data_IF_581102114501
#
_entry.id   IF_581102114501
#
_cell.length_a   1.000
_cell.length_b   1.000
_cell.length_c   1.000
_cell.angle_alpha   90.00
_cell.angle_beta   90.00
_cell.angle_gamma   90.00
#
_symmetry.space_group_name_H-M   'P 1'
#
loop_
_entity.id
_entity.type
_entity.pdbx_description
1 polymer ?
#
# COMPACT_ATOMS: atom_id res chain seq x y z
N UNK A 1 -6.49 11.73 -11.59
CA UNK A 1 -5.10 11.67 -10.84
C UNK A 1 -5.71 9.68 -9.99
N UNK A 2 -4.75 9.14 -9.48
CA UNK A 2 -4.90 7.70 -8.86
C UNK A 2 -3.99 8.02 -7.83
N UNK A 3 -4.71 6.19 -6.95
CA UNK A 3 -4.25 5.98 -5.82
C UNK A 3 -3.34 4.63 -6.16
N UNK A 4 -1.90 4.51 -5.41
CA UNK A 4 -1.35 3.37 -5.40
C UNK A 4 -1.03 2.92 -3.51
N UNK A 5 -1.23 1.67 -4.05
CA UNK A 5 -1.51 0.72 -2.79
C UNK A 5 -0.53 -0.14 -3.22
N UNK A 6 0.84 -0.41 -1.56
CA UNK A 6 1.85 -0.67 -1.81
C UNK A 6 1.42 -2.20 -0.62
N UNK A 7 1.07 -3.05 -1.13
CA UNK A 7 0.92 -4.54 -0.21
C UNK A 7 2.15 -5.16 -0.13
N UNK A 8 2.92 -5.30 0.91
CA UNK A 8 4.22 -6.49 1.34
C UNK A 8 3.48 -7.74 1.41
N UNK A 9 4.18 -9.06 1.06
CA UNK A 9 3.75 -10.17 1.13
C UNK A 9 5.30 -10.90 1.74
N UNK A 10 5.48 -11.60 3.25
CA UNK A 10 6.65 -11.99 4.24
C UNK A 10 7.02 -13.39 2.92
N UNK A 11 7.90 -13.45 1.83
CA UNK A 11 8.14 -14.34 1.10
C UNK A 11 8.83 -15.87 1.56
N UNK A 12 8.95 -15.73 3.41
CA UNK A 12 9.55 -16.88 4.17
C UNK A 12 8.86 -17.45 4.50
N UNK A 13 7.69 -16.85 5.02
CA UNK A 13 6.31 -17.21 5.64
C UNK A 13 5.09 -17.72 4.42
N UNK A 14 5.47 -17.43 3.38
CA UNK A 14 4.38 -17.68 2.28
C UNK A 14 4.83 -18.75 1.34
N UNK A 15 5.39 -19.96 1.54
CA UNK A 15 5.72 -21.18 0.12
C UNK A 15 5.19 -21.01 -1.17
N UNK A 16 3.72 -20.89 -0.52
CA UNK A 16 3.15 -20.48 -1.85
C UNK A 16 2.53 -19.21 -2.39
N UNK A 17 3.94 -18.20 -2.95
CA UNK A 17 3.97 -17.09 -3.24
C UNK A 17 3.14 -17.00 -4.13
N UNK A 18 3.44 -17.70 -4.95
CA UNK A 18 2.84 -17.27 -6.63
C UNK A 18 1.21 -17.65 -6.66
N UNK A 19 0.33 -18.48 -5.77
CA UNK A 19 -0.74 -18.89 -5.58
C UNK A 19 -1.28 -17.36 -4.48
N UNK A 20 -0.78 -16.82 -3.82
CA UNK A 20 -1.26 -15.71 -3.02
C UNK A 20 -1.27 -14.29 -4.08
N UNK A 21 0.26 -14.19 -4.86
CA UNK A 21 0.27 -13.08 -5.65
C UNK A 21 -1.08 -13.05 -6.63
N UNK A 22 -1.20 -14.17 -7.20
CA UNK A 22 -2.63 -14.49 -7.85
C UNK A 22 -3.58 -14.12 -7.45
N UNK A 23 -3.87 -14.75 -6.30
CA UNK A 23 -5.27 -14.33 -5.30
C UNK A 23 -5.31 -12.80 -5.36
N UNK A 24 -4.26 -12.14 -5.25
CA UNK A 24 -4.42 -10.96 -4.49
C UNK A 24 -4.90 -9.61 -6.30
N UNK A 25 -4.21 -10.06 -7.15
CA UNK A 25 -4.23 -9.44 -8.39
C UNK A 25 -5.57 -9.71 -9.30
N UNK A 26 -6.12 -11.08 -9.34
CA UNK A 26 -7.36 -11.57 -9.86
C UNK A 26 -7.93 -10.36 -8.92
N UNK A 27 -8.29 -10.22 -7.67
CA UNK A 27 -8.79 -9.51 -7.16
C UNK A 27 -9.00 -7.88 -6.74
N UNK A 28 -7.84 -7.88 -7.58
CA UNK A 28 -7.61 -6.32 -7.75
C UNK A 28 -8.53 -5.83 -9.19
N UNK A 29 -8.08 -6.77 -10.54
CA UNK A 29 -8.62 -7.16 -11.42
C UNK A 29 -9.95 -6.83 -11.15
N UNK A 30 -10.63 -7.36 -10.32
CA UNK A 30 -12.42 -7.89 -10.47
C UNK A 30 -12.93 -6.73 -9.97
N UNK A 31 -12.20 -5.66 -9.19
CA UNK A 31 -12.58 -4.65 -8.08
C UNK A 31 -11.99 -3.25 -9.38
N UNK A 32 -11.72 -3.48 -10.38
CA UNK A 32 -11.59 -2.56 -11.28
C UNK A 32 -10.14 -2.12 -11.18
N UNK A 33 -9.26 -2.23 -10.89
CA UNK A 33 -7.72 -2.05 -10.73
C UNK A 33 -7.12 -1.18 -12.30
N UNK A 34 -6.72 0.06 -12.35
CA UNK A 34 -6.37 0.40 -13.75
C UNK A 34 -4.92 -0.06 -14.51
N UNK A 35 -3.92 -0.47 -13.29
CA UNK A 35 -3.04 -1.91 -13.33
C UNK A 35 -2.27 -1.94 -12.22
N UNK A 36 -1.67 -3.13 -11.97
CA UNK A 36 -0.71 -3.84 -11.25
C UNK A 36 0.53 -4.12 -11.67
N UNK A 37 1.92 -4.27 -10.12
CA UNK A 37 2.84 -4.38 -10.99
C UNK A 37 3.78 -5.12 -9.60
N UNK A 38 4.95 -5.58 -9.59
CA UNK A 38 5.54 -6.35 -8.69
C UNK A 38 6.98 -5.81 -8.20
N UNK A 39 7.14 -5.49 -6.77
CA UNK A 39 8.56 -5.49 -6.61
C UNK A 39 8.96 -6.40 -5.63
N UNK A 40 10.31 -6.50 -5.84
CA UNK A 40 10.97 -7.62 -4.42
C UNK A 40 12.16 -6.51 -3.73
N UNK A 41 12.15 -6.80 -2.99
CA UNK A 41 12.57 -6.37 -1.60
C UNK A 41 13.37 -6.99 -0.87
N UNK A 42 14.79 -6.93 -1.27
CA UNK A 42 15.52 -8.14 -0.58
C UNK A 42 16.97 -7.54 0.28
N UNK A 43 16.77 -7.30 1.46
CA UNK A 43 17.49 -6.42 2.24
C UNK A 43 17.82 -8.10 3.42
N UNK A 44 19.81 -7.97 3.07
CA UNK A 44 20.74 -8.22 3.47
C UNK A 44 21.79 -7.76 4.23
N UNK A 45 22.09 -7.86 5.68
CA UNK A 45 22.52 -7.73 6.39
C UNK A 45 22.51 -6.64 7.82
N UNK A 46 21.24 -6.12 7.82
CA UNK A 46 20.69 -5.69 8.99
C UNK A 46 20.10 -6.82 10.17
N UNK A 47 19.91 -6.40 11.51
CA UNK A 47 19.03 -7.03 12.29
C UNK A 47 17.23 -7.32 11.72
N UNK A 48 17.32 -7.09 10.95
CA UNK A 48 15.93 -7.21 10.35
C UNK A 48 16.35 -7.27 8.71
N UNK A 49 15.83 -8.82 8.61
CA UNK A 49 15.65 -9.10 7.23
C UNK A 49 14.75 -8.87 6.37
N UNK A 50 14.79 -8.25 5.28
CA UNK A 50 13.44 -8.11 4.58
C UNK A 50 13.54 -8.85 3.45
N UNK A 51 12.72 -10.20 3.18
CA UNK A 51 12.37 -10.63 2.02
C UNK A 51 10.89 -11.07 1.62
N UNK A 52 10.98 -9.24 1.27
CA UNK A 52 9.06 -9.07 0.63
C UNK A 52 9.12 -8.89 -0.68
N UNK A 53 7.96 -9.40 -1.17
CA UNK A 53 7.37 -8.90 -2.47
C UNK A 53 6.13 -8.02 -2.16
N UNK A 54 6.10 -6.82 -2.66
CA UNK A 54 5.45 -6.36 -3.02
C UNK A 54 5.06 -6.07 -4.05
N UNK A 55 3.33 -5.73 -3.70
CA UNK A 55 2.40 -5.62 -4.93
C UNK A 55 2.17 -4.41 -4.70
N UNK A 56 2.06 -3.83 -6.41
CA UNK A 56 1.63 -2.19 -6.17
C UNK A 56 0.59 -2.56 -7.35
N UNK A 57 -0.74 -1.51 -6.28
CA UNK A 57 -2.02 -1.93 -7.25
C UNK A 57 -2.30 -0.06 -7.19
N UNK A 58 -2.67 -0.42 -8.32
CA UNK A 58 -3.36 1.42 -8.80
C UNK A 58 -4.85 1.46 -8.86
N UNK A 59 -5.74 2.85 -8.59
CA UNK A 59 -7.05 2.45 -9.02
C UNK A 59 -6.74 4.42 -9.22
N UNK A 60 -7.63 4.39 -10.58
CA UNK A 60 -7.77 5.55 -10.85
C UNK A 60 -8.73 6.24 -9.73
N UNK A 61 -8.93 8.01 -9.43
CA UNK A 61 -9.34 8.29 -8.49
C UNK A 61 -11.35 8.07 -8.80
N UNK A 62 -11.91 8.17 -10.26
CA UNK A 62 -13.74 7.27 -10.72
C UNK A 62 -13.56 6.31 -9.64
N UNK A 63 -12.43 5.33 -9.17
CA UNK A 63 -13.06 3.95 -9.13
C UNK A 63 -13.12 3.97 -7.12
N UNK A 64 -12.67 4.82 -6.80
CA UNK A 64 -12.57 5.15 -4.94
C UNK A 64 -13.21 4.12 -4.36
N UNK A 65 -14.33 3.72 -4.43
CA UNK A 65 -15.43 2.82 -3.68
C UNK A 65 -14.70 1.51 -4.32
N UNK A 66 -14.33 1.33 -5.11
CA UNK A 66 -13.62 -0.15 -5.49
C UNK A 66 -12.44 -0.37 -4.71
N UNK A 67 -11.20 0.70 -5.00
CA UNK A 67 -10.29 0.50 -4.01
C UNK A 67 -10.72 1.07 -2.42
N UNK A 68 -11.82 1.48 -2.19
CA UNK A 68 -12.25 1.11 -0.43
C UNK A 68 -12.50 -0.16 -0.28
N UNK A 69 -13.26 -1.06 -0.99
CA UNK A 69 -14.16 -2.23 -0.98
C UNK A 69 -12.01 -3.02 -1.08
N UNK A 70 -11.35 -3.06 -1.73
CA UNK A 70 -9.67 -3.84 -2.36
C UNK A 70 -9.23 -3.27 -0.91
N UNK A 71 -9.19 -2.65 -0.39
CA UNK A 71 -8.55 -2.79 0.97
C UNK A 71 -8.97 -3.07 1.97
N UNK A 72 -10.65 -2.90 2.44
CA UNK A 72 -11.17 -3.70 3.53
C UNK A 72 -10.77 -5.19 3.17
N UNK A 73 -11.20 -5.57 2.28
CA UNK A 73 -10.99 -7.27 2.18
C UNK A 73 -8.89 -7.64 2.34
N UNK A 74 -8.21 -6.64 1.70
CA UNK A 74 -6.73 -7.13 1.68
C UNK A 74 -6.57 -7.08 3.57
N UNK A 75 -7.10 -5.58 4.33
CA UNK A 75 -6.68 -5.59 5.55
C UNK A 75 -7.65 -7.12 6.36
N UNK A 76 -8.04 -7.70 6.35
CA UNK A 76 -9.14 -8.73 6.53
C UNK A 76 -7.28 -10.21 6.20
N UNK A 77 -6.83 -9.63 5.43
CA UNK A 77 -5.89 -11.22 5.56
C UNK A 77 -4.69 -10.60 6.22
N UNK A 78 -4.40 -11.37 7.00
CA UNK A 78 -3.35 -11.19 8.46
C UNK A 78 -1.79 -11.45 7.59
N UNK A 79 -1.95 -12.16 6.59
CA UNK A 79 -0.50 -12.40 5.50
C UNK A 79 0.04 -10.87 4.77
N UNK A 80 -0.94 -10.30 4.31
CA UNK A 80 -0.52 -9.49 3.72
C UNK A 80 -0.44 -8.02 4.78
N UNK A 81 0.78 -7.83 4.60
CA UNK A 81 0.51 -6.24 5.28
C UNK A 81 0.54 -4.69 4.05
N UNK A 82 -0.82 -4.03 4.08
CA UNK A 82 -0.11 -2.37 3.51
C UNK A 82 0.20 -1.57 3.93
N UNK A 83 1.67 -1.65 3.25
CA UNK A 83 2.30 -0.53 3.17
C UNK A 83 2.49 0.87 3.38
N UNK A 84 1.95 1.32 2.36
CA UNK A 84 1.64 2.68 2.62
C UNK A 84 0.15 2.65 1.16
N UNK A 85 -0.47 4.10 1.34
CA UNK A 85 -1.13 4.38 -0.04
C UNK A 85 -0.98 5.82 -0.43
N UNK A 86 -0.50 5.90 -1.78
CA UNK A 86 0.03 7.21 -1.87
C UNK A 86 -0.56 7.68 -3.52
N UNK A 87 -0.69 9.09 -3.80
CA UNK A 87 -1.43 9.30 -4.61
C UNK A 87 0.41 10.11 -5.42
N UNK A 88 0.44 9.54 -6.41
CA UNK A 88 1.54 9.59 -7.46
C UNK A 88 1.60 10.87 -8.26
N UNK A 89 1.12 11.80 -7.88
CA UNK A 89 0.98 13.18 -9.54
C UNK A 89 2.33 13.96 -9.24
N UNK A 90 2.29 15.03 -9.22
CA UNK A 90 3.48 16.26 -9.46
C UNK A 90 4.11 16.05 -8.77
N UNK A 91 4.08 15.84 -7.03
CA UNK A 91 4.59 15.57 -5.67
C UNK A 91 3.50 14.25 -5.45
N UNK A 92 4.64 13.32 -4.79
CA UNK A 92 3.88 12.03 -4.22
C UNK A 92 3.35 12.59 -2.82
N UNK A 93 2.06 12.13 -2.59
CA UNK A 93 1.25 12.76 -1.50
C UNK A 93 1.15 11.24 -0.72
N UNK A 94 1.55 11.17 0.20
CA UNK A 94 1.82 9.88 1.06
C UNK A 94 0.36 10.10 2.26
N UNK A 95 -0.69 9.41 1.63
CA UNK A 95 -1.99 9.54 3.11
C UNK A 95 -1.92 8.16 3.44
N UNK A 96 -1.50 7.21 3.06
CA UNK A 96 -1.12 6.55 4.60
C UNK A 96 -0.21 5.59 4.99
N UNK A 97 1.00 5.31 5.50
CA UNK A 97 2.05 4.65 5.98
C UNK A 97 2.51 4.22 7.06
N UNK A 98 2.60 2.69 7.10
CA UNK A 98 2.42 1.82 7.94
C UNK A 98 3.69 1.55 8.97
N UNK A 99 3.93 1.61 10.21
CA UNK A 99 4.44 1.66 11.15
C UNK A 99 5.97 1.39 10.81
N UNK A 100 5.69 -0.19 10.05
CA UNK A 100 7.64 -0.38 9.31
C UNK A 100 7.66 0.73 8.59
N UNK A 101 6.96 0.96 7.71
CA UNK A 101 7.52 2.26 6.40
C UNK A 101 7.83 3.08 7.07
N UNK A 102 7.08 3.64 8.18
CA UNK A 102 7.89 5.43 8.50
C UNK A 102 9.32 5.17 9.17
N UNK A 103 9.99 3.33 9.31
CA UNK A 103 11.18 3.50 9.77
C UNK A 103 12.31 3.62 8.59
N UNK A 104 11.83 3.22 7.44
CA UNK A 104 12.66 2.98 6.41
C UNK A 104 12.93 4.59 5.26
N UNK A 105 11.54 5.12 6.25
CA UNK A 105 11.52 6.77 5.25
C UNK A 105 12.65 7.53 5.68
N UNK A 106 13.57 8.39 4.55
CA UNK A 106 14.09 8.91 4.51
C UNK A 106 13.40 10.40 5.65
N UNK A 107 14.58 11.47 6.18
CA UNK A 107 13.91 12.21 7.22
C UNK A 107 12.95 13.10 6.90
N UNK A 108 13.41 13.81 5.88
CA UNK A 108 12.75 15.04 5.11
C UNK A 108 11.73 14.86 4.87
N UNK A 109 11.30 13.48 4.41
CA UNK A 109 10.31 12.92 3.65
C UNK A 109 9.31 12.40 5.05
N UNK A 110 9.77 11.83 6.42
CA UNK A 110 8.90 11.43 7.49
C UNK A 110 8.38 13.01 7.78
N UNK A 111 9.04 13.83 7.93
CA UNK A 111 8.80 14.93 8.76
C UNK A 111 7.48 15.98 7.90
N UNK A 112 7.39 15.28 6.76
CA UNK A 112 6.52 15.83 5.56
C UNK A 112 5.66 15.36 5.72
N UNK A 113 5.40 14.00 5.76
CA UNK A 113 4.28 12.96 5.91
C UNK A 113 3.56 13.48 7.49
N UNK A 114 4.30 13.27 8.83
CA UNK A 114 4.17 14.16 9.54
C UNK A 114 3.27 15.36 9.55
N UNK A 115 3.33 16.32 9.12
CA UNK A 115 3.02 17.90 8.95
C UNK A 115 1.93 17.53 8.06
N UNK A 116 1.32 16.97 6.75
CA UNK A 116 0.30 16.58 6.30
C UNK A 116 -0.66 15.92 6.95
N UNK A 117 0.01 15.20 7.82
CA UNK A 117 -1.26 14.24 9.11
C UNK A 117 -2.59 15.16 9.91
N UNK A 118 -0.76 16.22 10.41
CA UNK A 118 -1.46 16.65 11.30
C UNK A 118 -2.26 18.16 10.90
N UNK A 119 -2.03 18.32 9.75
CA UNK A 119 -2.48 19.44 8.80
C UNK A 119 -4.19 19.08 8.70
N UNK A 120 -4.52 17.67 8.26
CA UNK A 120 -5.52 17.00 7.97
C UNK A 120 -6.50 17.66 7.23
N UNK A 121 -5.42 17.91 6.05
CA UNK A 121 -5.59 18.22 4.71
C UNK A 121 -6.35 16.87 3.39
N UNK A 122 -7.08 16.53 4.51
CA UNK A 122 -7.15 15.12 3.56
C UNK A 122 -8.59 15.38 2.56
N UNK A 123 -8.80 14.79 1.54
CA UNK A 123 -9.89 15.09 0.23
C UNK A 123 -10.85 14.07 0.93
N UNK A 124 -12.22 14.24 0.44
CA UNK A 124 -13.29 12.92 0.97
C UNK A 124 -13.26 11.49 0.32
N UNK A 125 -12.17 11.20 -0.89
CA UNK A 125 -11.79 10.16 -1.23
C UNK A 125 -10.46 9.51 -0.44
N UNK A 126 -9.59 10.53 -0.15
CA UNK A 126 -8.84 10.06 1.00
C UNK A 126 -8.90 9.53 2.35
N UNK A 127 -10.41 10.26 2.72
CA UNK A 127 -11.02 9.71 3.85
C UNK A 127 -11.28 8.47 3.91
N UNK A 128 -12.07 8.16 2.95
CA UNK A 128 -12.98 7.28 2.25
C UNK A 128 -11.83 5.67 2.50
N UNK A 129 -10.40 5.94 2.00
CA UNK A 129 -9.49 4.99 2.28
C UNK A 129 -8.84 4.74 3.69
N UNK A 130 -9.11 5.74 4.12
CA UNK A 130 -8.45 5.80 5.80
C UNK A 130 -9.12 5.09 6.94
N UNK A 131 -10.57 5.06 6.52
CA UNK A 131 -11.54 4.12 7.25
C UNK A 131 -11.82 2.87 6.70
N UNK A 132 -11.29 2.51 5.92
CA UNK A 132 -11.13 1.08 5.63
C UNK A 132 -9.53 0.74 6.44
N UNK A 133 -8.45 1.28 6.75
CA UNK A 133 -7.41 1.08 7.27
C UNK A 133 -6.99 0.87 8.81
N UNK A 134 -7.80 2.32 9.35
CA UNK A 134 -7.16 3.05 10.43
C UNK A 134 -8.33 2.30 11.58
#
# INVERSE_FOLDING_TARGET
MGYNIDISIDMVKHPDLSGLKKEITDFAIDSGCGHYYYLYEIEGGGQRKRNHCIIVVNFDDESIFDCAYFLKKIKKNKDLHIECIYEDSIVCKLIYASRFYQTTMDRDKAIRYNKFKRERSLSDNEKTLLDEIV
#
